data_IF_717571468416
#
_entry.id   IF_717571468416
#
_cell.length_a   1.000
_cell.length_b   1.000
_cell.length_c   1.000
_cell.angle_alpha   90.00
_cell.angle_beta   90.00
_cell.angle_gamma   90.00
#
_symmetry.space_group_name_H-M   'P 1'
#
loop_
_entity.id
_entity.type
_entity.pdbx_description
1 polymer ?
#
# COMPACT_ATOMS: atom_id res chain seq x y z
N UNK A 1 -21.00 -3.88 -31.23
CA UNK A 1 -19.60 -3.33 -31.79
C UNK A 1 -19.19 -2.65 -29.66
N UNK A 2 -20.00 -2.08 -28.99
CA UNK A 2 -19.57 -1.93 -27.70
C UNK A 2 -19.09 -3.01 -26.94
N UNK A 3 -19.74 -4.41 -27.32
CA UNK A 3 -19.08 -5.53 -26.10
C UNK A 3 -17.72 -5.75 -27.45
N UNK A 4 -17.11 -5.42 -27.84
CA UNK A 4 -15.63 -5.46 -28.53
C UNK A 4 -14.78 -4.89 -27.61
N UNK A 5 -15.38 -3.33 -27.57
CA UNK A 5 -14.30 -2.59 -26.46
C UNK A 5 -14.67 -2.40 -25.13
N UNK A 6 -15.07 -3.74 -24.05
CA UNK A 6 -14.97 -3.96 -22.97
C UNK A 6 -14.08 -4.82 -22.88
N UNK A 7 -13.73 -5.65 -23.02
CA UNK A 7 -12.44 -6.63 -23.41
C UNK A 7 -11.08 -5.83 -23.03
N UNK A 8 -10.99 -4.98 -24.20
CA UNK A 8 -9.90 -4.21 -24.67
C UNK A 8 -9.57 -2.90 -23.57
N UNK A 9 -10.97 -2.13 -22.92
CA UNK A 9 -10.40 -1.42 -22.20
C UNK A 9 -10.26 -2.53 -20.78
N UNK A 10 -10.81 -3.22 -20.48
CA UNK A 10 -10.48 -3.81 -19.29
C UNK A 10 -8.83 -4.38 -19.23
N UNK A 11 -8.11 -4.92 -20.63
CA UNK A 11 -7.00 -5.70 -20.45
C UNK A 11 -6.32 -4.64 -20.43
N UNK A 12 -6.18 -3.11 -21.12
CA UNK A 12 -5.63 -1.80 -21.02
C UNK A 12 -5.21 -1.24 -19.64
N UNK A 13 -6.15 -1.32 -18.88
CA UNK A 13 -6.74 -1.36 -17.29
C UNK A 13 -5.25 -1.72 -16.62
N UNK A 14 -5.59 -3.09 -16.99
CA UNK A 14 -4.83 -4.20 -16.11
C UNK A 14 -3.43 -4.36 -16.59
N UNK A 15 -3.30 -3.67 -17.66
CA UNK A 15 -1.80 -3.21 -18.19
C UNK A 15 -0.83 -2.02 -17.72
N UNK A 16 -1.87 -0.47 -17.22
CA UNK A 16 -1.12 -0.19 -16.71
C UNK A 16 -0.92 -0.03 -14.98
N UNK A 17 -2.22 -1.20 -14.70
CA UNK A 17 -1.84 -1.34 -13.41
C UNK A 17 -0.70 -2.02 -12.71
N UNK A 18 -0.72 -3.28 -13.89
CA UNK A 18 0.80 -4.04 -13.61
C UNK A 18 1.86 -2.90 -13.86
N UNK A 19 2.20 -2.23 -14.51
CA UNK A 19 3.38 -1.14 -14.80
C UNK A 19 3.74 -0.27 -13.77
N UNK A 20 2.42 -0.42 -13.39
CA UNK A 20 2.37 0.96 -12.35
C UNK A 20 2.45 -0.01 -10.56
N UNK A 21 2.61 -1.20 -10.29
CA UNK A 21 2.55 -2.31 -9.46
C UNK A 21 3.88 -2.67 -9.55
N UNK A 22 4.41 -3.09 -10.73
CA UNK A 22 5.47 -3.83 -11.03
C UNK A 22 5.21 -5.50 -11.21
N UNK A 23 3.63 -6.03 -10.76
CA UNK A 23 3.86 -6.82 -10.87
C UNK A 23 2.22 -7.05 -11.38
N UNK A 24 2.26 -8.75 -12.22
CA UNK A 24 0.54 -8.95 -12.39
C UNK A 24 -0.32 -9.80 -11.12
N UNK A 25 0.86 -10.24 -10.03
CA UNK A 25 0.68 -10.60 -9.07
C UNK A 25 0.49 -10.22 -7.58
N UNK A 26 -0.02 -8.67 -7.95
CA UNK A 26 0.32 -8.09 -6.31
C UNK A 26 -0.59 -8.62 -5.23
N UNK A 27 0.11 -8.51 -4.35
CA UNK A 27 -0.29 -8.93 -3.11
C UNK A 27 -0.07 -7.77 -1.71
N UNK A 28 -1.00 -7.52 -0.97
CA UNK A 28 -1.18 -6.21 -0.07
C UNK A 28 -0.05 -7.19 1.08
N UNK A 29 0.99 -6.21 1.08
CA UNK A 29 2.24 -6.77 2.06
C UNK A 29 1.15 -6.78 3.48
N UNK A 30 0.47 -6.23 3.87
CA UNK A 30 -0.21 -6.21 5.13
C UNK A 30 -1.47 -7.36 6.14
N UNK A 31 -2.15 -7.69 4.41
CA UNK A 31 -3.28 -8.41 5.27
C UNK A 31 -2.72 -9.69 4.17
N UNK A 32 -1.86 -9.47 3.07
CA UNK A 32 -1.37 -10.69 2.54
C UNK A 32 -2.69 -10.83 1.23
N UNK A 33 -4.04 -10.26 1.01
CA UNK A 33 -4.66 -10.28 -0.29
C UNK A 33 -4.09 -10.68 -1.34
N UNK A 34 -4.22 -11.77 -1.91
CA UNK A 34 -3.78 -11.94 -3.59
C UNK A 34 -4.77 -12.29 -4.52
N UNK A 35 -6.32 -11.67 -4.31
CA UNK A 35 -7.13 -11.76 -5.45
C UNK A 35 -7.22 -10.76 -6.38
N UNK A 36 -6.84 -11.32 -7.91
CA UNK A 36 -6.55 -10.71 -9.24
C UNK A 36 -7.04 -9.93 -9.14
N UNK A 37 -8.44 -9.31 -8.67
CA UNK A 37 -9.34 -8.19 -8.48
C UNK A 37 -8.55 -6.97 -8.37
N UNK A 38 -7.95 -7.11 -7.36
CA UNK A 38 -6.88 -6.08 -6.38
C UNK A 38 -6.11 -5.02 -7.90
N UNK A 39 -5.68 -5.89 -8.82
CA UNK A 39 -4.92 -5.12 -9.80
C UNK A 39 -5.89 -4.42 -10.59
N UNK A 40 -7.71 -4.60 -10.66
CA UNK A 40 -8.27 -3.38 -11.65
C UNK A 40 -9.25 -4.12 -10.48
N UNK A 41 -10.12 -2.87 -10.38
CA UNK A 41 -9.92 -1.45 -10.85
C UNK A 41 -9.10 -0.51 -9.79
N UNK A 42 -7.48 -0.66 -9.53
CA UNK A 42 -6.88 -0.72 -8.37
C UNK A 42 -7.11 0.03 -7.44
N UNK A 43 -7.46 -1.77 -7.00
CA UNK A 43 -7.85 -1.59 -5.44
C UNK A 43 -6.70 -1.87 -4.62
N UNK A 44 -5.44 -2.08 -5.29
CA UNK A 44 -3.98 -2.27 -4.61
C UNK A 44 -3.15 -0.75 -4.87
N UNK A 45 -2.66 -0.39 -4.09
CA UNK A 45 -1.44 0.59 -4.23
C UNK A 45 -0.65 0.71 -3.93
N UNK A 46 0.80 1.46 -3.94
CA UNK A 46 2.11 1.86 -3.52
C UNK A 46 1.33 2.81 -2.61
N UNK A 47 2.05 2.08 -1.18
CA UNK A 47 1.76 2.82 -0.10
C UNK A 47 3.05 3.43 0.43
N UNK A 48 2.69 4.85 0.18
CA UNK A 48 3.81 5.69 0.94
C UNK A 48 4.30 5.40 2.72
N UNK A 49 5.29 4.40 2.88
CA UNK A 49 5.96 4.08 4.67
C UNK A 49 6.01 5.44 5.17
N UNK A 50 6.20 6.62 4.65
CA UNK A 50 6.93 7.63 5.42
C UNK A 50 5.60 8.93 5.05
N UNK A 51 4.58 8.70 4.55
CA UNK A 51 3.31 9.34 4.66
C UNK A 51 3.55 10.09 3.50
N UNK A 52 4.18 10.74 2.83
CA UNK A 52 4.73 11.99 1.96
C UNK A 52 4.68 11.17 0.53
N UNK A 53 3.87 11.92 -0.63
CA UNK A 53 3.76 11.52 -1.65
C UNK A 53 4.99 10.86 -2.71
N UNK A 54 6.19 12.03 -2.11
CA UNK A 54 7.09 12.27 -2.93
C UNK A 54 8.35 10.68 -2.43
N UNK A 55 7.90 10.17 -1.51
CA UNK A 55 8.96 9.63 -0.77
C UNK A 55 8.65 8.18 -1.84
N UNK A 56 9.94 7.97 -2.20
CA UNK A 56 10.42 6.46 -2.93
C UNK A 56 9.90 4.80 -2.35
N UNK A 57 10.13 4.81 -0.97
CA UNK A 57 9.75 4.09 -0.31
C UNK A 57 8.60 3.39 -0.50
N UNK A 58 7.65 2.81 -0.82
CA UNK A 58 6.90 2.20 -0.95
C UNK A 58 6.71 0.69 -0.64
N UNK A 59 5.22 0.42 -0.63
CA UNK A 59 4.87 -1.23 -0.42
C UNK A 59 3.50 -1.62 -1.10
N UNK A 60 3.57 -2.45 -1.42
CA UNK A 60 1.75 -2.46 -1.58
C UNK A 60 0.88 -3.04 -0.84
N UNK A 61 -0.32 -2.16 -0.86
CA UNK A 61 -1.36 -2.47 0.19
C UNK A 61 -2.83 -2.33 -0.45
N UNK A 62 -3.58 -2.69 -0.19
CA UNK A 62 -5.24 -2.82 -0.31
C UNK A 62 -5.57 -1.87 0.34
N UNK A 63 -6.59 -1.31 -0.61
CA UNK A 63 -7.28 -0.35 -0.05
C UNK A 63 -7.91 0.31 1.25
N UNK A 64 -8.08 -0.71 1.75
CA UNK A 64 -8.55 -1.39 3.13
C UNK A 64 -7.02 -1.07 4.10
N UNK A 65 -6.36 -1.87 4.33
CA UNK A 65 -5.11 -1.59 4.78
C UNK A 65 -4.60 -0.39 4.40
N UNK A 66 -4.39 0.30 2.85
CA UNK A 66 -4.01 1.73 3.80
C UNK A 66 -4.60 2.90 3.81
N UNK A 67 -5.86 2.66 4.00
CA UNK A 67 -7.02 3.28 4.70
C UNK A 67 -6.34 3.37 5.81
N UNK A 68 -6.04 2.42 6.83
CA UNK A 68 -5.97 2.14 8.08
C UNK A 68 -4.28 2.43 8.53
N UNK A 69 -3.21 2.49 7.62
CA UNK A 69 -2.24 2.48 7.68
C UNK A 69 -2.22 4.30 7.66
N UNK A 70 -2.49 5.33 7.00
CA UNK A 70 -2.79 6.67 7.22
C UNK A 70 -3.53 6.99 8.09
N UNK A 71 -4.45 6.63 8.66
CA UNK A 71 -5.17 6.55 9.93
C UNK A 71 -3.90 6.79 11.03
N UNK A 72 -3.28 5.21 11.41
CA UNK A 72 -2.14 5.33 12.18
C UNK A 72 -1.07 6.39 11.77
N UNK A 73 -0.94 6.80 10.68
CA UNK A 73 0.04 8.21 10.38
C UNK A 73 0.02 8.92 11.00
N UNK A 74 -1.83 9.61 11.04
CA UNK A 74 -2.26 11.03 11.26
C UNK A 74 -2.01 10.82 12.65
N UNK A 75 -2.76 9.85 13.84
CA UNK A 75 -2.22 9.64 14.91
C UNK A 75 -1.31 9.19 15.60
N UNK A 76 0.08 8.89 14.76
CA UNK A 76 0.82 9.08 14.94
C UNK A 76 1.93 10.83 14.95
N UNK A 77 0.84 11.45 14.03
CA UNK A 77 1.37 12.96 14.07
C UNK A 77 2.60 12.87 13.20
N UNK A 78 2.60 12.15 11.66
CA UNK A 78 3.35 12.28 11.13
C UNK A 78 2.58 12.92 9.74
N UNK A 79 3.45 14.01 9.55
CA UNK A 79 3.07 14.89 8.55
C UNK A 79 3.03 14.40 7.46
N UNK A 80 1.63 14.91 6.07
CA UNK A 80 1.84 14.10 4.73
C UNK A 80 2.56 14.57 3.50
N UNK A 81 3.36 15.85 4.36
CA UNK A 81 4.16 17.23 3.20
C UNK A 81 5.34 16.67 4.11
N UNK A 82 6.56 17.15 3.10
CA UNK A 82 7.88 16.96 3.17
C UNK A 82 8.42 18.26 4.49
N UNK A 83 9.03 17.51 5.48
CA UNK A 83 9.34 18.48 6.82
C UNK A 83 10.78 18.64 6.02
N UNK A 84 10.89 20.17 6.26
CA UNK A 84 12.15 20.29 5.97
C UNK A 84 13.58 20.85 7.38
N UNK A 85 12.88 20.87 8.30
CA UNK A 85 13.49 20.93 9.53
C UNK A 85 14.42 19.67 9.93
N UNK A 86 15.75 19.42 10.23
CA UNK A 86 16.30 18.05 10.05
C UNK A 86 15.95 17.38 11.31
N UNK A 87 15.22 18.20 12.49
CA UNK A 87 14.95 17.56 13.47
C UNK A 87 13.52 16.66 13.52
N UNK A 88 13.13 17.63 12.90
CA UNK A 88 11.50 17.22 13.45
C UNK A 88 11.04 15.93 11.71
N UNK A 89 12.18 16.42 10.62
CA UNK A 89 12.05 15.15 9.69
C UNK A 89 12.54 13.58 10.28
N UNK A 90 13.71 13.62 10.97
CA UNK A 90 14.12 12.52 11.38
C UNK A 90 12.95 12.30 12.60
N UNK A 91 12.34 12.53 13.22
CA UNK A 91 11.07 12.28 13.95
C UNK A 91 10.25 12.13 13.36
N UNK A 92 9.68 12.68 12.17
CA UNK A 92 8.65 12.30 11.37
C UNK A 92 9.18 10.43 11.07
N UNK A 93 10.05 10.64 10.62
CA UNK A 93 10.86 9.11 10.03
C UNK A 93 10.10 8.40 10.87
N UNK A 94 11.09 8.33 11.96
CA UNK A 94 10.72 7.55 13.11
C UNK A 94 9.66 7.39 13.38
N UNK A 95 8.42 8.06 13.27
CA UNK A 95 7.29 7.60 14.25
C UNK A 95 6.85 7.03 12.70
N UNK A 96 6.84 6.97 11.39
CA UNK A 96 6.66 6.54 10.39
C UNK A 96 6.98 5.00 10.46
N UNK A 97 8.13 4.71 10.73
CA UNK A 97 8.56 3.52 10.70
C UNK A 97 7.88 2.53 12.05
N UNK A 98 7.61 3.41 12.60
CA UNK A 98 6.60 2.63 14.22
C UNK A 98 5.61 1.92 13.96
N UNK A 99 5.09 2.83 13.05
CA UNK A 99 3.79 2.69 12.06
C UNK A 99 3.77 1.21 11.41
N UNK A 100 4.97 1.39 10.28
CA UNK A 100 4.99 0.18 9.09
C UNK A 100 4.93 -1.25 10.05
N UNK A 101 6.15 -0.76 10.74
CA UNK A 101 6.24 -2.11 12.04
C UNK A 101 5.40 -2.84 13.01
N UNK A 102 4.98 -1.83 13.44
CA UNK A 102 3.50 -2.28 14.18
C UNK A 102 2.31 -2.72 13.28
N UNK A 103 2.20 -2.35 11.84
CA UNK A 103 1.49 -2.87 10.56
C UNK A 103 2.12 -4.73 10.62
N UNK A 104 3.45 -4.33 10.10
CA UNK A 104 4.29 -5.71 10.10
C UNK A 104 3.68 -6.96 11.19
N UNK A 105 4.25 -6.16 12.59
CA UNK A 105 3.86 -7.17 13.39
C UNK A 105 2.66 -8.01 13.47
N UNK A 106 1.57 -7.11 12.79
CA UNK A 106 0.21 -7.74 13.25
C UNK A 106 0.13 -8.61 11.81
N UNK A 107 0.64 -8.46 11.08
CA UNK A 107 0.77 -8.82 9.49
C UNK A 107 1.30 -10.50 10.25
N UNK A 108 2.40 -10.15 10.39
CA UNK A 108 3.12 -11.26 10.87
C UNK A 108 2.15 -12.68 11.82
N UNK A 109 1.87 -11.99 12.52
CA UNK A 109 0.72 -13.03 13.40
C UNK A 109 -0.08 -13.58 13.01
N UNK A 110 -0.71 -12.91 11.98
CA UNK A 110 -2.41 -13.15 11.44
C UNK A 110 -1.57 -14.62 10.62
N UNK A 111 -0.12 -14.17 9.53
CA UNK A 111 0.40 -15.24 9.03
C UNK A 111 0.42 -16.62 9.64
N UNK A 112 1.72 -16.46 10.85
CA UNK A 112 1.79 -17.33 11.76
C UNK A 112 0.39 -18.31 12.01
N UNK A 113 -1.08 -17.15 12.50
CA UNK A 113 -1.92 -17.79 12.78
C UNK A 113 -2.43 -19.06 11.83
N UNK A 114 -2.53 -18.23 10.96
CA UNK A 114 -2.92 -19.01 9.46
C UNK A 114 -2.22 -20.55 9.48
N UNK A 115 -0.79 -20.67 9.61
CA UNK A 115 -0.15 -21.77 9.31
C UNK A 115 0.20 -22.65 10.41
N UNK A 116 -0.72 -22.40 11.48
CA UNK A 116 -1.48 -23.36 12.66
C UNK A 116 -2.88 -23.82 12.09
N UNK A 117 -3.45 -23.62 11.05
CA UNK A 117 -4.53 -24.08 10.34
C UNK A 117 -4.33 -25.14 9.38
#
# INVERSE_FOLDING_TARGET
MSLSRKPARAARRKAEAVEQLGTEQARCLYCGNTNPLLVRPRRIVNHHIFGEDRDPHTVLACLNCHAVAHEQLRDAEVPMTQEKEPTKFARAIFRALAVHFELLAKACRRFAKRMEE
#
